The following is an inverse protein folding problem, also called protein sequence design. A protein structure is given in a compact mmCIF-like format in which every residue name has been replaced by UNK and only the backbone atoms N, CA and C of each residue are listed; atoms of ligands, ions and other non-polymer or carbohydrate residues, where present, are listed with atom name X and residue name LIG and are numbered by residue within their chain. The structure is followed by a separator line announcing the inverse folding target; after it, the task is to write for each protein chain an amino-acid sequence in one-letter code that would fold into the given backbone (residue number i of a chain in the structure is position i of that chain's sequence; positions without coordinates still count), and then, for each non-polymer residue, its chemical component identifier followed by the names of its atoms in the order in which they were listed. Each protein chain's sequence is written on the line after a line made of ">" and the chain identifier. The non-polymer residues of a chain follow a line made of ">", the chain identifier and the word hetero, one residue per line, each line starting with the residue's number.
data_IF_165005303555
#
_entry.id   IF_165005303555
#
_cell.length_a   1.000
_cell.length_b   1.000
_cell.length_c   1.000
_cell.angle_alpha   90.00
_cell.angle_beta   90.00
_cell.angle_gamma   90.00
#
_symmetry.space_group_name_H-M   'P 1'
#
loop_
_entity.id
_entity.type
_entity.pdbx_description
1 polymer ?
#
# COMPACT_ATOMS: atom_id res chain seq x y z
N UNK A 1 47.07 -6.90 -17.79
CA UNK A 1 45.99 -6.62 -17.74
C UNK A 1 45.11 -6.44 -16.96
N UNK A 2 45.26 -5.74 -15.88
CA UNK A 2 44.51 -5.49 -15.09
C UNK A 2 43.80 -4.44 -14.44
N UNK A 3 44.30 -3.56 -15.48
CA UNK A 3 43.65 -1.93 -15.66
C UNK A 3 42.86 -1.85 -16.08
N UNK A 4 41.75 -2.87 -16.71
CA UNK A 4 40.17 -3.04 -16.99
C UNK A 4 39.28 -3.24 -15.36
N UNK A 5 39.99 -3.50 -14.35
CA UNK A 5 39.04 -4.19 -13.26
C UNK A 5 38.46 -2.93 -11.92
N UNK A 6 39.31 -1.91 -12.29
CA UNK A 6 39.52 -0.70 -11.65
C UNK A 6 37.77 0.25 -11.90
N UNK A 7 37.92 0.31 -13.14
CA UNK A 7 36.61 0.64 -13.85
C UNK A 7 35.28 -0.08 -13.42
N UNK A 8 35.48 -1.58 -13.43
CA UNK A 8 34.92 -2.21 -13.26
C UNK A 8 34.37 -2.36 -12.12
N UNK A 9 35.13 -2.04 -10.88
CA UNK A 9 34.56 -1.88 -9.69
C UNK A 9 33.95 -0.86 -8.96
N UNK A 10 34.18 0.27 -9.85
CA UNK A 10 33.78 1.94 -9.24
C UNK A 10 32.47 1.38 -10.29
N UNK A 11 32.59 0.97 -11.25
CA UNK A 11 30.75 0.91 -11.80
C UNK A 11 29.75 0.02 -10.73
N UNK A 12 30.76 -1.30 -10.41
CA UNK A 12 29.66 -2.16 -9.11
C UNK A 12 29.57 -1.23 -7.57
N UNK A 13 30.37 -0.65 -7.65
CA UNK A 13 29.98 0.42 -6.64
C UNK A 13 28.98 1.46 -6.61
N UNK A 14 28.75 1.81 -7.60
CA UNK A 14 27.83 2.82 -8.34
C UNK A 14 26.19 2.45 -8.00
N UNK A 15 26.28 1.14 -8.73
CA UNK A 15 24.92 0.20 -9.19
C UNK A 15 24.34 0.03 -7.34
N UNK A 16 25.47 -0.62 -6.54
CA UNK A 16 24.93 -0.91 -5.49
C UNK A 16 24.43 0.33 -4.75
N UNK A 17 25.09 1.50 -4.67
CA UNK A 17 24.44 2.73 -4.07
C UNK A 17 22.84 2.75 -4.44
N UNK A 18 22.73 2.70 -5.59
CA UNK A 18 21.75 2.84 -6.10
C UNK A 18 20.66 2.19 -6.38
N UNK A 19 21.00 0.81 -6.04
CA UNK A 19 20.21 -0.13 -5.20
C UNK A 19 19.85 0.13 -3.81
N UNK A 20 20.69 0.92 -2.89
CA UNK A 20 20.36 1.12 -1.87
C UNK A 20 19.59 2.12 -1.23
N UNK A 21 19.93 3.33 -2.46
CA UNK A 21 18.71 4.12 -2.51
C UNK A 21 17.40 3.69 -3.24
N UNK A 22 17.17 3.00 -4.00
CA UNK A 22 15.99 2.57 -4.57
C UNK A 22 15.42 1.39 -3.46
N UNK A 23 16.04 0.68 -2.94
CA UNK A 23 15.08 -0.11 -1.88
C UNK A 23 14.79 1.14 -0.31
N UNK A 24 15.57 2.28 0.00
CA UNK A 24 15.25 3.33 0.86
C UNK A 24 14.11 3.80 0.64
N UNK A 25 13.30 4.53 -0.69
CA UNK A 25 12.60 4.81 -1.43
C UNK A 25 11.29 4.01 -1.55
N UNK A 26 11.50 2.63 -1.26
CA UNK A 26 10.42 1.61 -1.73
C UNK A 26 9.49 1.65 -0.98
N UNK A 27 7.77 2.51 -1.47
CA UNK A 27 7.09 2.18 -0.29
C UNK A 27 6.70 0.82 0.29
N UNK A 28 6.58 1.38 1.84
CA UNK A 28 6.14 -0.09 2.85
C UNK A 28 5.07 -0.75 2.21
N UNK A 29 5.57 -1.88 2.26
CA UNK A 29 4.10 -2.94 1.70
C UNK A 29 3.11 -2.48 2.53
N UNK A 30 1.65 -2.43 2.31
CA UNK A 30 0.60 -1.93 2.53
C UNK A 30 0.30 -3.56 4.07
N UNK A 31 0.37 -3.22 5.04
CA UNK A 31 0.08 -4.45 6.08
C UNK A 31 -0.71 -5.11 5.35
N UNK A 32 -0.69 -6.92 6.47
CA UNK A 32 -1.72 -7.55 6.26
C UNK A 32 -3.49 -6.91 6.83
N UNK A 33 -4.25 -6.83 5.88
CA UNK A 33 -5.53 -6.51 6.08
C UNK A 33 -5.67 -6.94 7.67
N UNK A 34 -6.52 -6.49 8.55
CA UNK A 34 -6.63 -6.90 9.68
C UNK A 34 -7.82 -7.95 9.82
N UNK A 35 -8.34 -9.58 10.20
CA UNK A 35 -9.03 -10.28 9.54
C UNK A 35 -10.64 -9.76 10.03
N UNK A 36 -10.63 -8.65 10.96
CA UNK A 36 -11.95 -8.07 11.66
C UNK A 36 -12.73 -7.40 9.69
N UNK A 37 -11.48 -6.96 8.90
CA UNK A 37 -12.13 -6.22 7.48
C UNK A 37 -12.70 -7.11 6.25
N UNK A 38 -12.36 -8.13 6.98
CA UNK A 38 -12.50 -9.16 6.06
C UNK A 38 -14.38 -9.82 5.90
N UNK A 39 -15.06 -9.88 7.79
CA UNK A 39 -15.53 -10.26 7.29
C UNK A 39 -16.67 -9.34 7.89
N UNK A 40 -16.25 -7.84 7.54
CA UNK A 40 -16.87 -6.93 7.69
C UNK A 40 -18.14 -6.26 6.49
N UNK A 41 -19.61 -6.45 6.45
CA UNK A 41 -20.25 -6.60 5.50
C UNK A 41 -20.65 -5.23 5.39
N UNK A 42 -19.82 -3.88 6.30
CA UNK A 42 -19.89 -2.47 5.77
C UNK A 42 -19.10 -2.01 4.57
N UNK A 43 -19.66 -1.76 3.35
CA UNK A 43 -18.55 -1.47 2.25
C UNK A 43 -17.76 -0.88 2.42
N UNK A 44 -16.33 -1.23 2.21
CA UNK A 44 -15.55 -1.00 2.77
C UNK A 44 -14.88 0.36 1.90
N UNK A 45 -14.71 1.58 2.55
CA UNK A 45 -14.10 2.55 2.09
C UNK A 45 -12.48 2.36 1.71
N UNK A 46 -11.99 1.10 0.80
CA UNK A 46 -10.81 1.30 0.61
C UNK A 46 -9.67 2.05 0.02
N UNK A 47 -9.04 3.07 0.50
CA UNK A 47 -8.04 3.24 -0.16
C UNK A 47 -6.96 3.00 -1.35
N UNK A 48 -8.16 3.76 -2.62
CA UNK A 48 -7.58 3.42 -3.99
C UNK A 48 -8.43 2.95 -4.90
N UNK A 49 -9.79 2.54 -3.92
CA UNK A 49 -11.35 2.67 -4.92
C UNK A 49 -11.57 3.64 -6.30
N UNK A 50 -11.38 3.24 -7.24
CA UNK A 50 -11.54 3.79 -8.72
C UNK A 50 -13.08 4.53 -7.69
N UNK A 51 -13.59 6.23 -8.09
CA UNK A 51 -14.85 6.78 -7.58
C UNK A 51 -15.27 6.94 -9.23
N UNK A 52 -16.41 6.51 -9.51
CA UNK A 52 -16.57 6.74 -10.71
C UNK A 52 -17.19 8.04 -10.83
N UNK A 53 -17.01 8.54 -12.16
CA UNK A 53 -17.80 9.70 -13.04
C UNK A 53 -18.20 9.28 -14.08
N UNK A 54 -19.57 9.26 -13.79
CA UNK A 54 -20.11 8.91 -15.24
C UNK A 54 -20.50 10.28 -15.85
N UNK A 55 -20.47 10.13 -16.94
CA UNK A 55 -21.16 10.91 -18.40
C UNK A 55 -22.35 10.69 -18.99
N UNK A 56 -23.54 10.85 -19.19
CA UNK A 56 -24.92 10.81 -19.57
C UNK A 56 -25.70 10.11 -18.12
N UNK A 57 -26.78 8.99 -18.86
CA UNK A 57 -27.32 8.69 -18.12
C UNK A 57 -27.05 7.30 -17.29
N UNK A 58 -27.23 7.45 -16.26
CA UNK A 58 -26.93 5.81 -15.16
C UNK A 58 -27.70 5.58 -14.26
N UNK A 59 -28.37 4.27 -13.92
CA UNK A 59 -29.24 4.33 -13.08
C UNK A 59 -27.92 3.32 -11.90
N UNK A 60 -27.93 4.24 -10.72
CA UNK A 60 -27.44 3.90 -9.41
C UNK A 60 -28.28 2.43 -9.12
N UNK A 61 -27.71 1.73 -8.79
CA UNK A 61 -28.24 0.18 -8.56
C UNK A 61 -27.93 -0.35 -6.65
N UNK A 62 -27.02 0.59 -6.14
CA UNK A 62 -26.39 0.36 -4.79
C UNK A 62 -26.70 1.58 -4.32
N UNK A 63 -26.59 1.82 -2.80
CA UNK A 63 -26.52 2.60 -1.62
C UNK A 63 -25.39 3.32 -1.58
N UNK A 64 -24.74 4.32 -1.70
CA UNK A 64 -23.30 5.21 -1.29
C UNK A 64 -23.20 5.26 -0.22
N UNK A 65 -22.19 4.38 0.50
CA UNK A 65 -21.95 4.38 1.39
C UNK A 65 -21.14 5.25 2.08
N UNK A 66 -21.29 6.97 2.93
CA UNK A 66 -20.58 7.75 2.84
C UNK A 66 -19.45 7.64 4.54
N UNK A 67 -19.83 6.73 5.35
CA UNK A 67 -19.38 7.02 6.36
C UNK A 67 -19.72 5.83 7.13
N UNK A 68 -18.69 4.96 8.08
CA UNK A 68 -19.15 3.91 9.41
C UNK A 68 -18.17 4.61 10.38
N UNK A 69 -19.45 4.75 11.78
CA UNK A 69 -18.03 4.62 13.07
C UNK A 69 -17.16 4.13 13.38
N UNK A 70 -16.46 4.44 14.65
CA UNK A 70 -15.95 4.23 15.12
C UNK A 70 -15.94 2.83 15.81
N UNK A 71 -14.93 1.54 15.80
CA UNK A 71 -14.92 0.06 16.12
C UNK A 71 -13.47 0.30 16.94
N UNK A 72 -13.96 0.18 18.64
CA UNK A 72 -12.66 0.25 19.36
C UNK A 72 -12.58 -1.37 20.11
N UNK A 73 -11.56 -2.07 19.48
CA UNK A 73 -11.34 -3.03 20.38
C UNK A 73 -10.23 -2.74 21.28
N UNK A 74 -10.50 -3.19 22.66
CA UNK A 74 -9.19 -3.01 23.95
C UNK A 74 -8.93 -4.41 24.28
N UNK A 75 -7.94 -4.69 24.38
CA UNK A 75 -6.99 -6.16 24.87
C UNK A 75 -7.09 -5.65 26.35
N UNK A 76 -7.71 -5.61 27.19
CA UNK A 76 -7.28 -5.94 28.58
C UNK A 76 -6.75 -6.84 29.14
N UNK A 77 -5.57 -7.10 29.88
CA UNK A 77 -5.11 -8.37 30.71
C UNK A 77 -5.77 -8.28 31.65
N UNK A 78 -6.43 -9.30 31.91
CA UNK A 78 -6.84 -9.80 33.06
C UNK A 78 -5.61 -9.64 34.31
N UNK A 79 -5.58 -9.04 35.67
CA UNK A 79 -4.81 -9.07 36.52
C UNK A 79 -4.63 -10.10 37.53
#
# INVERSE_FOLDING_TARGET
>A
MPFQLLPLLFNVLIGFAIQLIGYMFMPRPKGPKPDELKDAESPTAEAGMPIPVPFGDITITGVNYLWTGEKETTVEKVK
#
